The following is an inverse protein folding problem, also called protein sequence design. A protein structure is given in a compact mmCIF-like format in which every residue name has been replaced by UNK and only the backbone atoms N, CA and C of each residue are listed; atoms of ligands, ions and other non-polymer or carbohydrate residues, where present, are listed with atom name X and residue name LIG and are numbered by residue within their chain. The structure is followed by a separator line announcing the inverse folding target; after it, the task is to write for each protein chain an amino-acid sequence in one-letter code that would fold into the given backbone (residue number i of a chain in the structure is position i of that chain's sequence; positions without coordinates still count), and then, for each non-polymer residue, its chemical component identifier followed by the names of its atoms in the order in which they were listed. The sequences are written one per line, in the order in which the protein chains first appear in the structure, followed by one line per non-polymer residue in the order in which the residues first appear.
data_IF_311788579804
#
_entry.id   IF_311788579804
#
_cell.length_a   1.000
_cell.length_b   1.000
_cell.length_c   1.000
_cell.angle_alpha   90.00
_cell.angle_beta   90.00
_cell.angle_gamma   90.00
#
_symmetry.space_group_name_H-M   'P 1'
#
loop_
_entity.id
_entity.type
_entity.pdbx_description
1 polymer ?
#
# COMPACT_ATOMS: atom_id res chain seq x y z
N UNK A 1 -23.04 -21.10 -4.56
CA UNK A 1 -23.25 -21.82 -3.17
C UNK A 1 -24.10 -19.86 -2.80
N UNK A 2 -24.97 -19.93 -2.13
CA UNK A 2 -25.71 -19.43 -1.47
C UNK A 2 -24.67 -18.67 -0.07
N UNK A 3 -23.70 -17.12 -0.48
CA UNK A 3 -23.35 -16.48 0.74
C UNK A 3 -24.75 -16.69 1.79
N UNK A 4 -24.80 -17.85 2.65
CA UNK A 4 -25.21 -17.61 4.34
C UNK A 4 -24.76 -16.50 5.27
N UNK A 5 -25.48 -16.32 5.81
CA UNK A 5 -24.65 -15.23 6.82
C UNK A 5 -23.85 -15.81 7.11
N UNK A 6 -22.58 -15.26 6.79
CA UNK A 6 -21.02 -15.37 7.49
C UNK A 6 -20.76 -15.00 8.59
N UNK A 7 -20.25 -15.47 9.88
CA UNK A 7 -20.23 -14.61 11.34
C UNK A 7 -18.70 -14.84 11.29
N UNK A 8 -18.60 -14.10 12.44
CA UNK A 8 -16.76 -13.65 12.83
C UNK A 8 -16.42 -15.02 13.23
N UNK A 9 -17.41 -15.87 14.13
CA UNK A 9 -16.85 -17.03 14.03
C UNK A 9 -16.48 -18.28 13.51
N UNK A 10 -17.57 -18.63 12.26
CA UNK A 10 -17.44 -18.93 10.89
C UNK A 10 -15.39 -18.74 10.18
N UNK A 11 -15.27 -17.10 9.96
CA UNK A 11 -14.81 -16.57 9.75
C UNK A 11 -12.64 -17.01 10.69
N UNK A 12 -12.97 -16.81 12.01
CA UNK A 12 -12.09 -17.60 12.74
C UNK A 12 -11.54 -19.55 12.50
N UNK A 13 -12.74 -19.87 12.36
CA UNK A 13 -13.09 -20.77 12.59
C UNK A 13 -12.13 -21.45 11.58
N UNK A 14 -12.35 -21.24 10.13
CA UNK A 14 -11.65 -21.29 9.02
C UNK A 14 -10.17 -21.13 8.93
N UNK A 15 -9.42 -20.54 9.87
CA UNK A 15 -7.80 -20.64 9.95
C UNK A 15 -7.54 -21.97 10.45
N UNK A 16 -8.24 -22.23 10.99
CA UNK A 16 -7.64 -23.53 12.18
C UNK A 16 -6.93 -24.20 11.70
N UNK A 17 -5.66 -24.53 12.00
CA UNK A 17 -5.34 -26.12 11.29
C UNK A 17 -4.35 -25.23 10.07
N UNK A 18 -4.24 -24.27 9.29
CA UNK A 18 -4.36 -23.81 7.93
C UNK A 18 -2.73 -23.45 8.49
N UNK A 19 -1.90 -23.65 7.21
CA UNK A 19 -0.91 -23.14 7.14
C UNK A 19 -0.88 -21.89 5.86
N UNK A 20 -0.49 -20.72 6.04
CA UNK A 20 -0.55 -19.70 5.38
C UNK A 20 0.85 -18.78 5.07
N UNK A 21 1.28 -19.12 3.72
CA UNK A 21 2.50 -17.90 3.20
C UNK A 21 1.83 -16.61 3.33
N UNK A 22 2.25 -15.51 4.06
CA UNK A 22 1.99 -14.05 3.59
C UNK A 22 3.54 -13.64 3.10
N UNK A 23 2.78 -12.51 2.01
CA UNK A 23 4.29 -11.92 1.21
C UNK A 23 4.02 -9.91 1.86
N UNK A 24 5.02 -9.70 1.99
CA UNK A 24 4.46 -8.43 2.53
C UNK A 24 3.98 -7.67 3.81
N UNK A 25 4.85 -9.27 4.78
CA UNK A 25 4.46 -8.80 6.21
C UNK A 25 4.95 -7.77 6.75
N UNK A 26 6.38 -7.17 6.52
CA UNK A 26 6.52 -5.75 7.10
C UNK A 26 6.33 -4.98 6.60
N UNK A 27 5.08 -4.87 5.35
CA UNK A 27 4.07 -3.57 5.29
C UNK A 27 2.86 -3.68 6.52
N UNK A 28 2.35 -2.56 6.45
CA UNK A 28 1.06 -2.36 7.44
C UNK A 28 0.10 -3.04 7.56
N UNK A 29 -0.70 -3.47 6.16
CA UNK A 29 -1.78 -4.32 5.92
C UNK A 29 -1.48 -5.58 6.04
N UNK A 30 -0.25 -6.49 6.11
CA UNK A 30 0.54 -7.29 6.42
C UNK A 30 0.77 -7.83 7.66
N UNK A 31 1.00 -6.43 8.66
CA UNK A 31 1.25 -6.46 10.09
C UNK A 31 -0.06 -6.88 10.72
N UNK A 32 -0.97 -6.11 9.87
CA UNK A 32 -2.74 -6.26 10.64
C UNK A 32 -3.54 -7.61 10.45
N UNK A 33 -2.98 -7.86 9.30
CA UNK A 33 -3.59 -9.28 9.13
C UNK A 33 -2.97 -10.47 9.36
N UNK A 34 -1.66 -10.40 9.76
CA UNK A 34 -0.83 -11.16 10.44
C UNK A 34 -1.16 -11.23 12.59
N UNK A 35 -1.45 -9.84 12.65
CA UNK A 35 -1.94 -9.91 14.33
C UNK A 35 -3.29 -10.43 14.46
N UNK A 36 -4.60 -9.62 13.27
CA UNK A 36 -5.55 -10.18 13.40
C UNK A 36 -5.97 -11.86 13.32
N UNK A 37 -5.02 -12.74 12.64
CA UNK A 37 -5.11 -13.72 11.93
C UNK A 37 -4.70 -14.76 13.94
N UNK A 38 -3.18 -14.30 14.47
CA UNK A 38 -3.05 -14.82 15.65
C UNK A 38 -4.05 -14.59 16.91
N UNK A 39 -4.65 -13.47 16.74
CA UNK A 39 -5.34 -13.26 18.13
C UNK A 39 -6.82 -13.89 17.81
N UNK A 40 -7.52 -13.81 16.67
CA UNK A 40 -8.88 -14.52 16.36
C UNK A 40 -8.60 -16.15 16.27
N UNK A 41 -7.55 -16.41 15.65
CA UNK A 41 -7.59 -18.00 15.43
C UNK A 41 -6.16 -18.43 16.19
N UNK A 42 -5.77 -18.70 17.53
CA UNK A 42 -4.33 -19.32 17.75
C UNK A 42 -4.11 -20.66 17.15
N UNK A 43 -5.22 -20.95 16.88
CA UNK A 43 -4.70 -22.64 16.46
C UNK A 43 -4.36 -22.65 14.96
N UNK A 44 -3.85 -21.42 14.17
CA UNK A 44 -3.74 -22.16 13.24
C UNK A 44 -2.16 -22.24 13.23
N UNK A 45 -1.89 -23.60 12.47
CA UNK A 45 -0.72 -24.23 12.07
C UNK A 45 1.00 -23.70 12.41
N UNK A 46 0.62 -22.52 11.07
CA UNK A 46 2.20 -21.82 10.53
C UNK A 46 1.72 -20.91 9.86
N UNK A 47 2.69 -19.62 9.93
CA UNK A 47 2.54 -18.50 9.34
C UNK A 47 3.95 -18.37 8.67
N UNK A 48 4.14 -18.73 7.33
CA UNK A 48 5.36 -18.07 7.17
C UNK A 48 5.42 -16.85 5.85
N UNK A 49 6.39 -16.46 6.83
CA UNK A 49 6.18 -15.18 6.49
C UNK A 49 7.47 -15.01 5.06
N UNK A 50 7.35 -14.59 3.97
CA UNK A 50 8.22 -14.37 3.42
C UNK A 50 8.90 -13.21 3.30
N UNK A 51 9.93 -12.35 3.91
CA UNK A 51 10.96 -11.63 4.11
C UNK A 51 12.01 -11.40 3.44
N UNK A 52 12.57 -9.82 3.08
CA UNK A 52 14.11 -9.67 2.59
C UNK A 52 15.00 -9.76 3.28
N UNK A 53 15.76 -10.84 3.30
CA UNK A 53 16.94 -11.43 4.47
C UNK A 53 17.99 -11.98 3.30
N UNK A 54 19.17 -11.83 3.87
CA UNK A 54 20.45 -12.81 3.33
C UNK A 54 20.42 -13.81 3.66
N UNK A 55 19.78 -14.20 5.20
CA UNK A 55 19.84 -15.61 5.62
C UNK A 55 18.73 -15.64 6.41
N UNK A 56 18.32 -16.89 7.20
CA UNK A 56 17.35 -16.82 7.79
C UNK A 56 17.44 -16.41 9.51
N UNK A 57 18.96 -16.04 9.66
CA UNK A 57 19.11 -15.40 11.48
C UNK A 57 18.47 -14.17 11.15
N UNK A 58 18.68 -13.54 9.99
CA UNK A 58 18.59 -11.95 9.47
C UNK A 58 17.26 -11.58 9.10
N UNK A 59 16.29 -13.09 8.74
CA UNK A 59 15.04 -12.69 8.24
C UNK A 59 14.16 -13.30 9.63
N UNK A 60 14.37 -13.99 10.69
CA UNK A 60 13.98 -13.67 11.70
C UNK A 60 14.47 -12.69 12.94
N UNK A 61 15.60 -12.19 12.51
CA UNK A 61 15.48 -10.77 13.27
C UNK A 61 14.82 -9.86 12.93
N UNK A 62 14.37 -9.47 11.37
CA UNK A 62 13.97 -8.28 10.88
C UNK A 62 12.44 -8.61 11.09
N UNK A 63 11.82 -10.37 11.06
CA UNK A 63 10.81 -9.99 11.43
C UNK A 63 9.94 -9.94 12.99
N UNK A 64 11.05 -10.15 13.95
CA UNK A 64 11.41 -9.93 15.54
C UNK A 64 10.67 -8.29 15.44
N UNK A 65 11.75 -6.95 15.13
CA UNK A 65 11.96 -5.92 15.14
C UNK A 65 10.78 -5.29 14.06
N UNK A 66 10.45 -5.86 13.10
CA UNK A 66 9.74 -5.02 12.12
C UNK A 66 8.83 -5.39 11.78
N UNK A 67 8.50 -6.78 12.62
CA UNK A 67 6.20 -7.32 12.56
C UNK A 67 6.07 -7.39 13.86
N UNK A 68 6.49 -8.65 15.30
CA UNK A 68 5.81 -8.55 15.84
C UNK A 68 6.43 -7.88 17.54
N UNK A 69 7.69 -7.26 17.19
CA UNK A 69 8.14 -6.33 18.15
C UNK A 69 7.07 -4.92 17.88
N UNK A 70 6.21 -4.71 16.82
CA UNK A 70 5.74 -3.57 16.84
C UNK A 70 4.24 -3.27 17.77
N UNK A 71 3.63 -2.14 17.88
CA UNK A 71 3.03 -1.98 19.22
C UNK A 71 1.19 -2.81 19.07
N UNK A 72 1.27 -2.80 17.16
CA UNK A 72 0.17 -3.62 17.21
C UNK A 72 -0.12 -5.31 17.77
N UNK A 73 1.47 -5.38 18.18
CA UNK A 73 1.00 -6.92 18.72
C UNK A 73 1.07 -6.79 20.31
N UNK A 74 0.40 -5.64 20.65
CA UNK A 74 0.53 -4.98 22.27
C UNK A 74 -0.74 -6.39 22.44
N UNK A 75 -1.65 -5.84 22.36
CA UNK A 75 -2.64 -6.67 22.74
C UNK A 75 -2.36 -8.51 22.77
N UNK A 76 -1.72 -9.15 21.72
CA UNK A 76 -1.22 -10.55 21.78
C UNK A 76 -0.42 -10.60 22.64
N UNK A 77 0.28 -9.67 22.84
CA UNK A 77 1.99 -9.88 24.35
C UNK A 77 1.16 -9.56 25.91
N UNK A 78 0.10 -8.97 25.82
CA UNK A 78 -0.96 -8.87 27.43
C UNK A 78 -1.23 -10.15 27.33
N UNK A 79 -1.91 -10.91 26.01
CA UNK A 79 -2.91 -11.81 26.51
C UNK A 79 -1.55 -13.07 27.01
N UNK A 80 -0.55 -13.36 26.05
CA UNK A 80 0.43 -14.03 26.46
C UNK A 80 1.04 -14.29 27.14
N UNK A 81 1.22 -13.15 27.57
CA UNK A 81 2.52 -12.57 28.77
C UNK A 81 3.68 -13.15 28.55
N UNK A 82 4.23 -13.82 29.65
CA UNK A 82 5.86 -14.47 29.53
C UNK A 82 5.64 -15.44 28.23
N UNK A 83 4.84 -16.46 27.99
CA UNK A 83 4.62 -17.15 26.60
C UNK A 83 4.59 -15.92 25.53
N UNK A 84 4.30 -15.12 25.43
CA UNK A 84 4.32 -14.37 23.74
C UNK A 84 5.62 -15.22 23.13
N UNK A 85 6.47 -14.71 23.26
CA UNK A 85 7.71 -15.35 22.16
C UNK A 85 7.63 -16.83 22.13
N UNK A 86 7.63 -17.60 22.91
CA UNK A 86 7.18 -19.29 22.44
C UNK A 86 5.93 -19.66 21.81
N UNK A 87 4.69 -18.94 21.79
CA UNK A 87 3.74 -18.66 21.38
C UNK A 87 4.17 -17.83 19.18
N UNK A 88 5.21 -16.94 19.34
CA UNK A 88 5.23 -16.34 17.71
C UNK A 88 6.25 -17.26 17.31
N UNK A 89 7.08 -18.30 17.76
CA UNK A 89 8.14 -18.99 17.69
C UNK A 89 7.74 -20.20 17.20
N UNK A 90 6.54 -20.50 17.74
CA UNK A 90 5.54 -21.59 17.01
C UNK A 90 4.58 -21.15 15.98
N UNK A 91 4.76 -20.18 16.33
CA UNK A 91 3.36 -19.71 14.89
C UNK A 91 4.00 -19.29 13.56
N UNK A 92 5.05 -18.65 13.81
CA UNK A 92 5.35 -17.86 12.58
C UNK A 92 7.17 -18.23 12.32
N UNK A 93 6.89 -18.48 10.83
CA UNK A 93 7.96 -18.98 10.69
C UNK A 93 8.66 -17.99 9.41
N UNK A 94 9.80 -17.33 9.75
CA UNK A 94 9.90 -16.22 9.09
C UNK A 94 11.37 -17.00 7.58
N UNK A 95 10.73 -16.70 6.20
CA UNK A 95 11.54 -17.28 5.41
C UNK A 95 12.21 -16.16 4.72
N UNK A 96 13.77 -16.36 4.64
CA UNK A 96 14.69 -15.37 3.59
C UNK A 96 14.39 -15.28 2.08
N UNK A 97 13.71 -14.18 2.09
CA UNK A 97 13.33 -14.56 0.51
C UNK A 97 13.01 -13.10 0.17
N UNK A 98 12.88 -13.12 -1.80
CA UNK A 98 12.41 -11.89 -2.48
C UNK A 98 11.54 -12.34 -3.49
N UNK A 99 10.54 -11.90 -3.56
CA UNK A 99 9.43 -11.98 -4.69
C UNK A 99 9.80 -11.79 -6.39
N UNK A 100 10.90 -10.48 -6.51
CA UNK A 100 11.50 -10.93 -7.29
C UNK A 100 12.21 -11.58 -8.46
N UNK A 101 12.61 -12.78 -7.27
CA UNK A 101 13.44 -13.78 -7.63
C UNK A 101 12.76 -14.96 -8.29
N UNK A 102 12.92 -15.97 -9.11
CA UNK A 102 12.24 -17.28 -9.14
C UNK A 102 12.40 -18.30 -7.86
N UNK A 103 11.26 -19.09 -7.36
CA UNK A 103 11.11 -19.70 -6.21
C UNK A 103 11.56 -19.11 -5.15
N UNK A 104 11.39 -17.38 -5.43
CA UNK A 104 11.81 -16.28 -3.91
C UNK A 104 13.65 -16.44 -3.47
N UNK A 105 13.68 -17.06 -4.15
CA UNK A 105 15.33 -17.63 -4.14
C UNK A 105 15.48 -18.61 -2.89
N UNK A 106 14.52 -19.19 -2.32
CA UNK A 106 14.83 -20.08 -1.85
C UNK A 106 15.58 -21.23 -1.89
N UNK A 107 16.23 -22.45 -1.76
CA UNK A 107 16.91 -23.61 -2.05
C UNK A 107 15.71 -24.15 -1.71
N UNK A 108 15.74 -25.35 -2.92
CA UNK A 108 14.76 -26.77 -3.27
C UNK A 108 14.39 -26.97 -2.21
N UNK A 109 15.09 -27.17 -1.03
CA UNK A 109 14.78 -28.32 0.20
C UNK A 109 13.40 -27.66 0.80
N UNK A 110 13.98 -26.20 1.14
CA UNK A 110 12.64 -24.99 1.71
C UNK A 110 11.53 -24.89 0.81
N UNK A 111 11.83 -24.92 -0.47
CA UNK A 111 10.74 -24.35 -1.68
C UNK A 111 9.50 -26.05 -1.67
N UNK A 112 10.12 -26.84 -1.39
CA UNK A 112 9.61 -28.40 -1.44
C UNK A 112 9.21 -28.56 -0.12
N UNK A 113 8.84 -28.03 1.24
CA UNK A 113 8.69 -27.91 2.60
C UNK A 113 7.72 -27.03 2.85
N UNK A 114 7.64 -26.12 2.15
CA UNK A 114 6.77 -24.69 1.95
C UNK A 114 5.64 -25.13 0.97
N UNK A 115 5.86 -25.29 -0.13
CA UNK A 115 4.66 -25.61 -1.20
C UNK A 115 3.91 -27.10 -0.62
N UNK A 116 4.28 -27.91 0.09
CA UNK A 116 3.11 -29.29 0.23
C UNK A 116 2.31 -28.52 1.24
N UNK A 117 2.46 -27.61 2.53
CA UNK A 117 1.78 -27.58 3.57
C UNK A 117 1.30 -26.40 3.69
N UNK A 118 1.45 -25.54 2.40
CA UNK A 118 0.62 -24.22 2.22
C UNK A 118 -1.08 -24.47 2.01
N UNK A 119 -2.03 -23.93 2.73
CA UNK A 119 -3.19 -23.67 2.59
C UNK A 119 -3.91 -22.58 1.42
N UNK A 120 -2.54 -21.63 2.56
CA UNK A 120 -3.32 -19.76 1.17
C UNK A 120 -2.22 -19.35 0.86
N UNK A 121 -2.40 -18.21 0.11
CA UNK A 121 -1.07 -17.83 -0.26
C UNK A 121 -1.88 -16.02 0.09
N UNK A 122 -1.17 -15.17 0.89
CA UNK A 122 -1.24 -13.67 1.06
C UNK A 122 -0.42 -13.51 0.37
N UNK A 123 -0.76 -12.65 -1.12
CA UNK A 123 0.06 -11.70 -1.99
C UNK A 123 0.10 -10.34 -1.64
N UNK A 124 0.56 -9.55 -0.25
CA UNK A 124 0.97 -8.21 -0.22
C UNK A 124 2.21 -7.88 -0.70
N UNK A 125 3.26 -8.58 -1.30
CA UNK A 125 4.20 -7.70 -1.34
C UNK A 125 3.85 -7.18 -2.64
N UNK A 126 4.46 -5.49 -2.45
CA UNK A 126 4.35 -4.50 -3.27
C UNK A 126 5.68 -3.15 -3.34
N UNK A 127 6.11 -2.64 -4.19
CA UNK A 127 6.24 -1.31 -4.30
C UNK A 127 5.53 -0.31 -4.43
N UNK A 128 4.85 0.49 -3.17
CA UNK A 128 3.91 1.65 -3.24
C UNK A 128 4.41 2.85 -3.20
N UNK A 129 5.14 2.77 -3.64
CA UNK A 129 5.76 4.30 -4.10
C UNK A 129 5.47 4.66 -5.36
N UNK A 130 5.10 5.86 -5.76
CA UNK A 130 4.27 6.25 -7.52
C UNK A 130 5.54 6.87 -7.79
N UNK A 131 6.60 7.13 -7.22
CA UNK A 131 7.89 7.64 -7.47
C UNK A 131 8.78 6.43 -7.70
N UNK A 132 8.97 5.59 -7.62
CA UNK A 132 10.00 4.79 -7.92
C UNK A 132 10.39 4.46 -8.81
N UNK A 133 11.82 3.79 -8.97
CA UNK A 133 12.41 3.20 -10.18
C UNK A 133 11.69 2.71 -10.99
N UNK A 134 11.00 1.88 -12.53
CA UNK A 134 10.09 1.36 -13.20
C UNK A 134 10.45 0.09 -12.83
N UNK A 135 12.04 -0.12 -12.79
CA UNK A 135 12.67 -1.64 -13.10
C UNK A 135 12.53 -2.10 -11.71
N UNK A 136 12.47 -1.65 -10.39
CA UNK A 136 12.00 -2.08 -8.98
C UNK A 136 10.94 -2.15 -8.65
N UNK A 137 9.60 -1.19 -9.44
CA UNK A 137 8.66 -1.94 -9.63
C UNK A 137 7.85 -2.72 -10.24
N UNK A 138 8.23 -2.47 -11.56
CA UNK A 138 7.89 -3.90 -12.71
C UNK A 138 8.74 -5.46 -11.90
N UNK A 139 9.76 -5.71 -11.47
CA UNK A 139 10.25 -6.87 -10.69
C UNK A 139 9.52 -7.03 -9.65
N UNK A 140 9.27 -6.04 -8.79
CA UNK A 140 7.87 -6.30 -7.63
C UNK A 140 6.45 -6.80 -7.90
N UNK A 141 6.37 -5.86 -8.41
CA UNK A 141 4.46 -5.82 -8.69
C UNK A 141 3.93 -6.60 -9.80
N UNK A 142 4.78 -6.66 -10.87
CA UNK A 142 4.76 -7.66 -12.05
C UNK A 142 5.34 -9.10 -11.78
N UNK A 143 6.56 -8.88 -12.29
CA UNK A 143 7.24 -10.34 -11.90
C UNK A 143 6.85 -11.22 -10.80
N UNK A 144 6.64 -10.53 -9.64
CA UNK A 144 6.26 -10.75 -8.07
C UNK A 144 5.23 -11.47 -8.36
N UNK A 145 4.19 -10.84 -9.12
CA UNK A 145 2.89 -11.34 -9.05
C UNK A 145 3.42 -12.79 -10.04
N UNK A 146 3.76 -13.03 -11.08
CA UNK A 146 4.22 -13.78 -11.64
C UNK A 146 4.57 -15.18 -10.81
N UNK A 147 5.86 -14.97 -10.47
CA UNK A 147 6.52 -15.75 -9.11
C UNK A 147 5.37 -16.26 -8.16
N UNK A 148 4.65 -15.28 -7.65
CA UNK A 148 4.07 -16.37 -6.73
C UNK A 148 2.61 -16.97 -7.26
N UNK A 149 2.34 -16.56 -8.59
CA UNK A 149 1.47 -17.34 -9.66
C UNK A 149 2.13 -19.12 -9.53
N UNK A 150 3.08 -18.72 -10.31
CA UNK A 150 3.83 -20.14 -10.30
C UNK A 150 4.23 -21.07 -9.55
N UNK A 151 4.81 -20.23 -8.21
CA UNK A 151 4.66 -20.84 -6.63
C UNK A 151 3.51 -21.42 -6.13
N UNK A 152 2.47 -20.70 -6.64
CA UNK A 152 1.09 -21.58 -6.00
C UNK A 152 0.65 -22.71 -6.74
N UNK A 153 0.63 -22.51 -8.14
CA UNK A 153 0.52 -23.89 -8.99
C UNK A 153 1.43 -25.06 -8.43
N UNK A 154 2.52 -24.94 -7.79
CA UNK A 154 3.57 -25.89 -7.28
C UNK A 154 3.28 -26.30 -6.07
N UNK A 155 1.82 -25.81 -5.31
CA UNK A 155 1.46 -25.91 -4.27
C UNK A 155 0.18 -26.98 -4.40
N UNK A 156 0.56 -28.10 -3.57
CA UNK A 156 -0.70 -29.42 -3.84
C UNK A 156 -1.99 -29.57 -2.92
N UNK A 157 -1.75 -28.56 -1.74
CA UNK A 157 -3.00 -28.13 -1.01
C UNK A 157 -3.47 -26.98 -0.80
N UNK A 158 -2.72 -26.08 -1.80
CA UNK A 158 -3.32 -24.58 -1.89
C UNK A 158 -4.73 -24.81 -2.42
N UNK A 159 -5.68 -23.99 -1.30
CA UNK A 159 -7.26 -23.66 -1.71
C UNK A 159 -7.00 -22.26 -2.61
N UNK A 160 -6.20 -21.59 -2.26
CA UNK A 160 -6.84 -20.39 -2.81
C UNK A 160 -5.39 -19.60 -2.51
N UNK A 161 -5.52 -18.41 -4.07
CA UNK A 161 -4.46 -16.99 -3.80
C UNK A 161 -4.94 -15.85 -3.97
N UNK A 162 -4.75 -15.30 -2.58
CA UNK A 162 -5.56 -13.85 -2.52
C UNK A 162 -3.72 -12.76 -2.83
N UNK A 163 -4.68 -11.64 -3.81
CA UNK A 163 -3.85 -10.89 -4.16
C UNK A 163 -4.20 -9.59 -3.43
N UNK A 164 -3.14 -8.95 -3.17
CA UNK A 164 -3.53 -7.20 -3.07
C UNK A 164 -3.00 -6.51 -3.68
N UNK A 165 -4.01 -5.78 -4.88
CA UNK A 165 -4.11 -4.64 -5.82
C UNK A 165 -4.41 -3.52 -5.36
N UNK A 166 -4.71 -2.38 -6.03
CA UNK A 166 -5.46 -0.89 -5.95
C UNK A 166 -6.36 -0.83 -6.70
N UNK A 167 -7.99 0.02 -5.75
CA UNK A 167 -8.82 0.40 -6.82
C UNK A 167 -8.05 1.27 -7.71
N UNK A 168 -7.50 1.78 -7.29
CA UNK A 168 -6.75 2.89 -8.62
C UNK A 168 -5.97 2.33 -9.64
N UNK A 169 -6.36 1.56 -9.79
CA UNK A 169 -5.68 0.52 -11.69
C UNK A 169 -6.70 1.03 -12.66
N UNK A 170 -8.37 1.80 -12.19
CA UNK A 170 -9.14 2.13 -13.03
C UNK A 170 -8.26 3.41 -13.78
N UNK A 171 -7.15 3.98 -12.96
CA UNK A 171 -6.53 5.15 -13.39
C UNK A 171 -7.63 6.62 -13.03
N UNK A 172 -7.84 7.62 -14.05
CA UNK A 172 -8.59 8.15 -14.47
C UNK A 172 -9.39 8.62 -14.66
N UNK A 173 -10.41 7.22 -14.61
CA UNK A 173 -11.81 6.78 -15.18
C UNK A 173 -12.69 7.54 -14.63
N UNK A 174 -14.01 7.70 -14.80
CA UNK A 174 -14.93 8.56 -13.93
C UNK A 174 -16.30 8.14 -14.02
N UNK A 175 -17.01 7.97 -12.74
CA UNK A 175 -18.32 7.15 -12.88
C UNK A 175 -18.31 6.08 -12.17
N UNK A 176 -19.37 4.99 -11.98
CA UNK A 176 -19.40 3.56 -11.79
C UNK A 176 -17.68 2.24 -12.25
N UNK A 177 -17.15 2.38 -12.03
CA UNK A 177 -16.57 1.21 -11.92
C UNK A 177 -17.01 -0.39 -11.63
N UNK A 178 -16.50 -0.55 -12.61
CA UNK A 178 -17.36 -2.15 -12.18
C UNK A 178 -15.89 -3.13 -11.58
N UNK A 179 -16.08 -4.50 -10.88
CA UNK A 179 -15.02 -5.00 -10.34
C UNK A 179 -14.63 -6.09 -11.46
N UNK A 180 -13.82 -5.86 -12.55
CA UNK A 180 -13.57 -6.27 -13.82
C UNK A 180 -12.40 -6.58 -13.76
N UNK A 181 -11.99 -8.30 -14.57
CA UNK A 181 -10.62 -8.63 -15.06
C UNK A 181 -9.51 -7.23 -15.71
N UNK A 182 -8.74 -7.43 -15.58
CA UNK A 182 -7.82 -7.13 -16.82
C UNK A 182 -7.59 -8.18 -17.73
N UNK A 183 -7.59 -8.25 -18.93
CA UNK A 183 -6.70 -9.09 -19.72
C UNK A 183 -5.60 -8.85 -20.23
N UNK A 184 -5.08 -9.54 -20.86
CA UNK A 184 -3.54 -9.31 -21.61
C UNK A 184 -3.98 -8.42 -22.96
N UNK A 185 -3.15 -7.10 -22.55
CA UNK A 185 -3.14 -6.27 -23.66
C UNK A 185 -4.13 -5.33 -23.18
N UNK A 186 -4.87 -5.64 -22.40
CA UNK A 186 -5.83 -4.32 -21.75
C UNK A 186 -4.45 -2.70 -21.76
N UNK A 187 -5.29 -1.82 -22.03
CA UNK A 187 -5.09 -0.67 -21.42
C UNK A 187 -6.05 0.77 -21.35
N UNK A 188 -5.98 1.46 -20.32
CA UNK A 188 -6.69 2.57 -20.25
C UNK A 188 -7.02 3.91 -21.01
N UNK A 189 -5.69 3.67 -22.49
CA UNK A 189 -5.79 4.56 -22.98
C UNK A 189 -6.41 3.83 -24.64
N UNK A 190 -7.18 4.22 -25.19
CA UNK A 190 -7.62 3.80 -26.70
C UNK A 190 -6.68 4.11 -27.63
N UNK A 191 -6.98 2.47 -28.27
CA UNK A 191 -5.80 2.89 -29.33
C UNK A 191 -4.83 2.18 -28.71
N UNK A 192 -4.84 1.85 -27.58
CA UNK A 192 -3.27 1.38 -27.29
C UNK A 192 -3.18 0.00 -26.56
N UNK A 193 -2.29 -1.24 -26.91
CA UNK A 193 -1.94 -2.35 -26.64
C UNK A 193 -0.96 -2.30 -25.88
N UNK A 194 -0.81 -3.31 -24.57
CA UNK A 194 0.27 -3.02 -23.60
C UNK A 194 1.17 -4.57 -23.98
N UNK A 195 2.21 -4.69 -24.25
CA UNK A 195 3.21 -5.89 -24.89
C UNK A 195 3.66 -5.76 -23.30
N UNK A 196 3.39 -6.46 -22.21
CA UNK A 196 4.23 -7.06 -20.76
C UNK A 196 5.72 -7.17 -21.53
N UNK A 197 5.97 -8.56 -21.86
CA UNK A 197 7.06 -8.42 -22.46
C UNK A 197 8.24 -7.88 -23.17
N UNK A 198 7.30 -6.90 -23.90
CA UNK A 198 7.82 -5.54 -24.54
C UNK A 198 8.22 -4.62 -23.44
N UNK A 199 7.63 -4.27 -22.48
CA UNK A 199 8.19 -3.22 -20.99
C UNK A 199 9.48 -3.91 -20.43
N UNK A 200 9.23 -5.30 -20.57
CA UNK A 200 10.57 -6.21 -19.42
C UNK A 200 11.92 -5.43 -20.39
N UNK A 201 11.65 -6.06 -21.52
CA UNK A 201 13.00 -5.65 -22.95
C UNK A 201 13.34 -4.43 -22.67
N UNK A 202 12.29 -3.30 -22.84
CA UNK A 202 12.29 -2.29 -22.65
C UNK A 202 13.26 -1.27 -21.46
N UNK A 203 13.00 -2.19 -20.22
CA UNK A 203 13.73 -1.72 -18.62
C UNK A 203 14.92 -2.32 -18.89
N UNK A 204 15.54 -3.66 -19.59
CA UNK A 204 16.47 -4.41 -19.10
C UNK A 204 17.94 -3.49 -20.67
N UNK A 205 17.02 -3.14 -21.59
CA UNK A 205 17.87 -2.05 -22.31
C UNK A 205 18.49 -0.87 -21.91
N UNK A 206 17.43 -0.24 -21.41
CA UNK A 206 17.51 1.32 -20.68
C UNK A 206 18.76 0.70 -19.43
N UNK A 207 18.38 -0.34 -18.96
CA UNK A 207 19.46 -0.65 -17.47
C UNK A 207 21.05 -0.61 -18.14
N UNK A 208 21.47 -1.74 -19.30
CA UNK A 208 22.52 -1.59 -20.31
C UNK A 208 22.85 -0.54 -20.51
N UNK A 209 22.10 0.26 -21.61
CA UNK A 209 22.58 1.61 -21.70
C UNK A 209 22.94 2.57 -21.47
N UNK A 210 22.80 2.74 -19.62
CA UNK A 210 22.65 3.66 -18.21
C UNK A 210 24.62 2.65 -17.57
N UNK A 211 24.97 1.61 -18.06
CA UNK A 211 25.89 0.59 -17.62
C UNK A 211 26.41 1.01 -18.23
N UNK A 212 26.45 0.68 -19.75
CA UNK A 212 27.76 1.33 -20.56
C UNK A 212 28.09 2.66 -20.95
N UNK A 213 27.32 3.97 -20.74
CA UNK A 213 27.23 5.24 -20.57
C UNK A 213 27.90 5.42 -18.83
N UNK A 214 28.11 4.42 -18.06
CA UNK A 214 29.13 4.62 -16.69
C UNK A 214 27.82 6.00 -16.39
N UNK A 215 27.03 5.70 -16.13
CA UNK A 215 25.59 6.97 -15.24
C UNK A 215 25.97 6.46 -13.97
N UNK A 216 25.78 7.83 -13.16
CA UNK A 216 25.90 7.98 -11.86
C UNK A 216 24.48 7.44 -10.81
N UNK A 217 24.39 6.50 -9.69
CA UNK A 217 23.36 6.39 -9.44
C UNK A 217 22.25 7.09 -9.24
N UNK A 218 22.48 7.96 -9.29
CA UNK A 218 21.72 9.33 -9.05
C UNK A 218 20.83 9.22 -10.66
N UNK A 219 21.45 9.95 -11.63
CA UNK A 219 21.50 9.89 -12.98
C UNK A 219 20.25 8.09 -13.43
N UNK A 220 20.68 7.25 -13.00
CA UNK A 220 20.36 6.01 -13.29
C UNK A 220 18.54 5.83 -12.77
N UNK A 221 18.85 6.23 -11.43
CA UNK A 221 17.55 6.29 -10.40
C UNK A 221 16.63 7.27 -11.25
N UNK A 222 17.04 8.73 -11.65
CA UNK A 222 16.24 9.70 -11.99
C UNK A 222 15.73 8.76 -13.81
N UNK A 223 16.50 8.41 -14.33
CA UNK A 223 16.03 7.66 -15.56
C UNK A 223 14.98 6.56 -15.86
N UNK A 224 15.20 6.27 -14.64
CA UNK A 224 14.35 4.82 -14.46
C UNK A 224 13.21 5.60 -14.04
N UNK A 225 12.72 6.38 -12.84
CA UNK A 225 11.61 6.83 -12.66
C UNK A 225 10.77 7.61 -14.20
N UNK A 226 11.22 8.27 -14.50
CA UNK A 226 10.96 9.05 -15.87
C UNK A 226 10.25 8.43 -16.58
N UNK A 227 11.61 7.02 -16.94
CA UNK A 227 10.60 6.12 -18.06
C UNK A 227 9.74 5.67 -17.54
N UNK A 228 9.16 4.95 -16.03
CA UNK A 228 7.96 4.40 -15.40
C UNK A 228 7.01 5.08 -16.03
N UNK A 229 7.05 6.58 -15.75
CA UNK A 229 6.08 7.53 -15.48
C UNK A 229 5.44 7.75 -17.06
N UNK A 230 6.95 7.89 -17.94
CA UNK A 230 6.34 7.68 -19.40
C UNK A 230 5.47 6.88 -19.85
N UNK A 231 6.30 5.32 -19.48
CA UNK A 231 4.90 4.25 -20.19
C UNK A 231 3.82 4.25 -19.42
N UNK A 232 3.55 4.24 -18.15
CA UNK A 232 2.00 4.60 -17.82
C UNK A 232 1.37 5.57 -18.05
N UNK A 233 1.65 6.85 -18.60
CA UNK A 233 0.97 7.34 -19.13
C UNK A 233 0.97 7.61 -20.68
N UNK A 234 1.82 6.69 -21.57
CA UNK A 234 1.63 6.35 -22.70
C UNK A 234 0.71 5.44 -22.43
N UNK A 235 -0.03 4.34 -21.65
CA UNK A 235 -0.85 3.51 -21.32
C UNK A 235 -2.07 4.17 -20.49
N UNK A 236 -2.18 5.06 -20.97
CA UNK A 236 -3.62 5.65 -19.53
C UNK A 236 -3.48 5.74 -18.53
N UNK A 237 -2.07 5.36 -17.73
CA UNK A 237 -2.43 5.30 -16.32
C UNK A 237 -1.48 6.69 -16.01
N UNK A 238 -1.82 7.01 -14.51
CA UNK A 238 -1.32 8.35 -13.57
C UNK A 238 -0.14 8.24 -13.57
N UNK A 239 0.43 7.14 -13.25
CA UNK A 239 1.86 6.41 -12.29
C UNK A 239 1.85 5.47 -12.30
N UNK A 240 3.69 5.18 -12.06
CA UNK A 240 4.38 3.67 -12.04
C UNK A 240 3.73 2.93 -11.30
N UNK A 241 3.06 3.11 -10.22
CA UNK A 241 2.62 1.80 -9.02
C UNK A 241 1.34 1.54 -9.62
N UNK A 242 0.48 2.48 -10.30
CA UNK A 242 -0.64 2.09 -10.78
C UNK A 242 -0.57 1.23 -11.94
N UNK A 243 0.18 1.62 -12.62
CA UNK A 243 0.91 1.10 -14.24
C UNK A 243 1.27 -0.84 -13.59
N UNK A 244 1.92 -0.74 -13.39
CA UNK A 244 2.35 -1.85 -12.59
C UNK A 244 1.67 -3.13 -11.38
N UNK A 245 0.78 -2.32 -10.59
CA UNK A 245 -0.16 -3.10 -10.02
C UNK A 245 -0.92 -3.83 -11.20
N UNK A 246 -1.83 -2.89 -12.08
CA UNK A 246 -2.47 -3.55 -13.32
C UNK A 246 -1.76 -4.60 -14.25
N UNK A 247 -0.79 -4.49 -14.71
CA UNK A 247 0.02 -5.23 -15.23
C UNK A 247 0.28 -6.70 -14.61
N UNK A 248 0.72 -6.70 -13.01
CA UNK A 248 0.91 -7.58 -12.18
C UNK A 248 -0.93 -8.31 -12.10
N UNK A 249 -1.93 -7.71 -12.38
CA UNK A 249 -3.43 -8.23 -12.39
C UNK A 249 -3.63 -9.35 -13.75
N UNK A 250 -3.40 -8.43 -14.42
CA UNK A 250 -3.28 -9.45 -16.12
C UNK A 250 -2.59 -10.60 -15.85
N UNK A 251 -1.36 -10.51 -15.42
CA UNK A 251 -0.07 -12.08 -15.71
C UNK A 251 -0.90 -12.99 -14.42
N UNK A 252 -1.57 -12.21 -13.39
CA UNK A 252 -2.24 -13.37 -12.49
C UNK A 252 -3.18 -14.31 -12.91
N UNK A 253 -4.41 -13.08 -13.91
CA UNK A 253 -5.31 -13.46 -14.53
C UNK A 253 -4.89 -14.42 -15.15
N UNK A 254 -3.64 -14.09 -16.27
CA UNK A 254 -3.69 -15.27 -17.74
C UNK A 254 -3.11 -16.42 -16.86
N UNK A 255 -2.24 -16.63 -15.79
CA UNK A 255 -1.46 -17.53 -15.76
C UNK A 255 -1.67 -18.20 -14.01
N UNK A 256 -2.99 -17.87 -13.54
CA UNK A 256 -3.85 -18.65 -12.82
C UNK A 256 -3.77 -19.88 -12.91
N UNK A 257 -4.54 -20.40 -14.45
CA UNK A 257 -5.52 -22.05 -14.46
C UNK A 257 -6.28 -22.12 -13.75
N UNK A 258 -6.54 -22.90 -13.41
CA UNK A 258 -7.48 -23.16 -12.39
C UNK A 258 -7.41 -22.98 -10.80
N UNK A 259 -6.14 -22.08 -10.63
CA UNK A 259 -6.26 -21.62 -9.51
C UNK A 259 -7.27 -20.75 -8.69
N UNK A 260 -8.01 -20.87 -7.08
CA UNK A 260 -8.33 -20.32 -7.20
C UNK A 260 -7.74 -18.38 -6.86
N UNK A 261 -8.47 -17.20 -7.21
CA UNK A 261 -7.92 -16.41 -6.93
C UNK A 261 -8.60 -15.12 -6.73
N UNK A 262 -8.06 -14.58 -5.77
CA UNK A 262 -9.21 -13.46 -4.88
C UNK A 262 -8.41 -12.23 -5.36
N UNK A 263 -8.97 -11.12 -5.88
CA UNK A 263 -7.86 -9.88 -5.96
C UNK A 263 -8.74 -9.02 -5.24
N UNK A 264 -8.42 -8.38 -4.35
CA UNK A 264 -8.54 -6.95 -2.96
C UNK A 264 -7.91 -5.98 -3.54
N UNK A 265 -8.74 -4.95 -4.41
CA UNK A 265 -8.41 -3.75 -4.85
C UNK A 265 -9.15 -2.31 -3.81
N UNK A 266 -7.72 -2.38 -2.45
CA UNK A 266 -8.48 -1.19 -2.05
C UNK A 266 -8.28 0.12 -2.32
N UNK A 267 -8.52 0.91 -1.69
CA UNK A 267 -8.41 2.53 -1.89
C UNK A 267 -7.36 3.40 -0.98
N UNK A 268 -7.31 4.53 -0.35
CA UNK A 268 -6.43 4.76 0.28
C UNK A 268 -6.53 4.38 1.73
N UNK A 269 -5.44 3.49 2.05
CA UNK A 269 -6.06 2.63 3.17
C UNK A 269 -5.35 3.48 4.62
N UNK A 270 -6.53 3.44 5.23
CA UNK A 270 -5.96 5.24 6.27
C UNK A 270 -5.33 3.88 7.79
N UNK A 271 -5.21 4.70 9.13
CA UNK A 271 -5.50 3.89 10.32
C UNK A 271 -6.39 2.45 10.59
N UNK A 272 -6.00 2.09 11.61
CA UNK A 272 -7.06 1.03 11.69
C UNK A 272 -8.50 1.75 12.35
N UNK A 273 -9.45 1.49 12.57
CA UNK A 273 -10.56 1.91 12.91
C UNK A 273 -10.73 1.46 14.50
N UNK A 274 -10.97 -0.08 14.71
CA UNK A 274 -11.69 -0.19 15.94
C UNK A 274 -10.54 -1.36 16.50
N UNK A 275 -9.74 -2.51 15.66
CA UNK A 275 -9.27 -3.40 16.22
C UNK A 275 -7.87 -3.49 15.60
N UNK A 276 -6.38 -4.48 16.30
CA UNK A 276 -6.67 -4.25 17.86
C UNK A 276 -6.68 -3.04 18.77
N UNK A 277 -6.06 -1.92 17.66
CA UNK A 277 -5.69 -1.00 18.47
C UNK A 277 -6.01 0.20 17.53
N UNK A 278 -6.95 1.21 18.02
CA UNK A 278 -7.70 2.25 17.20
C UNK A 278 -7.10 3.46 17.14
N UNK A 279 -6.84 3.72 15.69
CA UNK A 279 -5.87 4.80 15.71
C UNK A 279 -4.26 4.58 14.87
N UNK A 280 -4.10 2.91 15.49
CA UNK A 280 -2.36 2.62 14.74
C UNK A 280 -2.62 2.57 13.06
N UNK A 281 -0.94 3.65 12.99
CA UNK A 281 -1.03 3.48 11.82
C UNK A 281 0.56 3.12 11.64
N UNK A 282 1.30 2.81 10.18
CA UNK A 282 2.51 2.37 10.56
C UNK A 282 3.17 3.55 9.62
N UNK A 283 3.92 4.29 9.89
CA UNK A 283 4.71 5.41 9.60
C UNK A 283 3.56 6.71 8.84
N UNK A 284 4.21 7.71 8.06
CA UNK A 284 2.95 8.51 7.60
C UNK A 284 3.31 8.54 6.29
N UNK A 285 2.20 8.32 5.74
CA UNK A 285 1.78 7.99 4.17
C UNK A 285 0.79 8.63 3.43
N UNK A 286 0.52 9.30 2.73
CA UNK A 286 -0.32 10.32 1.69
C UNK A 286 -0.78 10.97 2.40
N UNK A 287 -2.11 10.76 2.70
CA UNK A 287 -2.91 11.76 3.51
C UNK A 287 -2.56 11.97 4.74
N UNK A 288 -1.71 10.66 5.75
CA UNK A 288 -1.26 11.45 6.50
C UNK A 288 -0.28 12.62 6.77
N UNK A 289 0.29 12.60 5.96
CA UNK A 289 1.34 14.03 6.36
C UNK A 289 0.35 15.41 5.75
N UNK A 290 -0.24 15.28 5.05
CA UNK A 290 -1.48 16.92 4.99
C UNK A 290 -2.42 17.14 6.90
N UNK A 291 -2.59 16.14 7.17
CA UNK A 291 -3.17 15.96 8.58
C UNK A 291 -1.90 16.42 9.38
N UNK A 292 -0.94 15.93 9.35
CA UNK A 292 0.34 16.27 10.10
C UNK A 292 1.01 18.38 9.78
N UNK A 293 1.13 18.22 8.46
CA UNK A 293 1.46 19.46 8.03
C UNK A 293 0.32 20.35 8.85
N UNK A 294 -1.03 20.03 8.72
CA UNK A 294 -1.79 20.93 9.66
C UNK A 294 -1.98 20.75 10.57
N UNK A 295 -1.55 20.13 11.38
CA UNK A 295 -1.13 19.55 13.24
C UNK A 295 -0.65 21.09 13.55
N UNK A 296 0.81 20.85 12.54
CA UNK A 296 1.88 21.42 12.99
C UNK A 296 1.78 23.17 12.30
N UNK A 297 0.78 23.54 11.84
CA UNK A 297 0.44 24.93 10.76
C UNK A 297 1.52 25.43 9.65
N UNK A 298 2.12 24.09 9.73
CA UNK A 298 2.52 24.12 8.60
C UNK A 298 2.05 24.61 6.99
N UNK A 299 1.04 23.20 7.01
CA UNK A 299 0.29 23.65 5.71
C UNK A 299 -1.00 24.72 6.03
N UNK A 300 -1.15 25.61 5.67
CA UNK A 300 -2.31 26.67 6.00
C UNK A 300 -3.51 26.46 4.61
N UNK A 301 -3.07 25.69 3.75
CA UNK A 301 -4.06 26.04 2.58
C UNK A 301 -3.84 24.78 1.63
N UNK A 302 -4.79 24.34 1.14
CA UNK A 302 -4.78 23.09 0.28
C UNK A 302 -5.21 23.45 -1.27
N UNK A 303 -5.06 22.86 -2.30
CA UNK A 303 -5.94 23.17 -3.42
C UNK A 303 -6.38 21.86 -3.74
N UNK A 304 -7.89 21.85 -3.79
CA UNK A 304 -8.54 20.64 -3.76
C UNK A 304 -10.15 21.51 -3.61
N UNK A 305 -10.90 20.65 -4.48
CA UNK A 305 -11.85 20.70 -4.41
C UNK A 305 -12.53 20.55 -2.97
N UNK A 306 -13.34 20.86 -2.20
CA UNK A 306 -13.89 20.53 -0.91
C UNK A 306 -14.86 19.19 -1.44
N UNK A 307 -15.64 18.95 -2.06
CA UNK A 307 -16.56 18.40 -2.27
C UNK A 307 -16.54 17.18 -3.10
N UNK A 308 -14.56 16.94 -3.65
CA UNK A 308 -14.50 15.92 -4.17
C UNK A 308 -14.32 14.70 -3.15
N UNK A 309 -14.63 13.57 -3.56
CA UNK A 309 -14.39 12.33 -2.32
C UNK A 309 -13.17 11.89 -2.39
N UNK A 310 -12.49 11.56 -1.39
CA UNK A 310 -11.61 11.71 -1.01
C UNK A 310 -11.64 9.49 -0.94
N UNK A 311 -11.54 9.13 -1.77
CA UNK A 311 -11.79 7.67 -0.79
C UNK A 311 -10.78 6.89 -0.53
N UNK A 312 -11.33 6.64 0.91
CA UNK A 312 -10.49 5.93 1.91
C UNK A 312 -11.30 4.77 2.91
N UNK A 313 -10.12 4.12 3.53
CA UNK A 313 -10.85 2.86 3.47
C UNK A 313 -9.99 2.72 5.19
N UNK A 314 -10.31 2.09 6.45
CA UNK A 314 -9.71 1.90 7.48
C UNK A 314 -8.89 0.47 7.34
N UNK A 315 -7.38 0.22 8.32
CA UNK A 315 -6.58 -0.68 7.29
C UNK A 315 -7.51 -2.11 8.08
N UNK A 316 -7.96 -2.06 9.40
CA UNK A 316 -8.95 -3.12 9.64
C UNK A 316 -9.85 -3.86 9.25
N UNK A 317 -10.73 -2.96 8.11
CA UNK A 317 -12.01 -3.32 7.23
C UNK A 317 -11.42 -3.70 6.13
N UNK A 318 -10.28 -3.83 5.61
CA UNK A 318 -9.49 -4.31 4.26
C UNK A 318 -8.86 -5.39 5.06
N UNK A 319 -8.44 -5.51 6.17
CA UNK A 319 -8.20 -7.35 6.92
C UNK A 319 -9.22 -8.10 6.62
N UNK A 320 -10.33 -7.44 7.26
CA UNK A 320 -11.58 -7.87 7.56
C UNK A 320 -12.09 -8.68 6.45
N UNK A 321 -12.23 -7.48 5.07
CA UNK A 321 -12.69 -8.14 3.94
C UNK A 321 -11.75 -9.48 3.19
N UNK A 322 -10.30 -9.06 3.28
CA UNK A 322 -9.63 -10.10 3.13
C UNK A 322 -9.94 -11.46 3.79
N UNK A 323 -10.04 -11.46 4.97
CA UNK A 323 -10.62 -13.26 6.44
C UNK A 323 -11.56 -13.46 5.40
N UNK A 324 -12.84 -12.48 5.09
CA UNK A 324 -13.99 -12.80 4.49
C UNK A 324 -13.74 -13.48 2.91
N UNK A 325 -13.44 -12.58 2.30
CA UNK A 325 -13.07 -13.44 1.08
C UNK A 325 -12.17 -14.69 0.95
N UNK A 326 -11.45 -14.49 2.01
CA UNK A 326 -10.62 -16.07 1.81
C UNK A 326 -11.99 -17.34 2.11
N UNK A 327 -12.30 -16.88 3.22
CA UNK A 327 -13.15 -18.64 3.52
C UNK A 327 -14.45 -18.39 2.64
N UNK A 328 -14.97 -17.35 1.97
CA UNK A 328 -15.78 -17.36 0.66
C UNK A 328 -15.71 -18.12 -0.18
N UNK A 329 -14.27 -18.03 -1.01
CA UNK A 329 -13.86 -18.39 -1.95
C UNK A 329 -12.93 -19.55 -1.80
N UNK A 330 -12.84 -20.17 -0.99
CA UNK A 330 -11.72 -21.04 -0.13
C UNK A 330 -11.95 -22.58 -0.91
N UNK A 331 -11.34 -22.77 -2.12
CA UNK A 331 -11.17 -24.27 -3.19
C UNK A 331 -12.43 -23.88 -4.29
N UNK A 332 -12.71 -22.68 -4.67
CA UNK A 332 -13.53 -21.95 -5.94
C UNK A 332 -12.63 -21.99 -7.03
N UNK A 333 -12.84 -22.63 -7.96
CA UNK A 333 -11.74 -22.65 -9.46
C UNK A 333 -12.34 -21.31 -10.15
N UNK A 334 -12.39 -19.64 -9.43
CA UNK A 334 -12.90 -18.86 -10.23
C UNK A 334 -11.82 -17.90 -9.64
N UNK A 335 -11.90 -16.70 -10.72
CA UNK A 335 -11.14 -15.15 -10.19
C UNK A 335 -12.21 -14.51 -9.68
N UNK A 336 -12.21 -13.63 -8.64
CA UNK A 336 -13.35 -12.81 -8.11
C UNK A 336 -12.46 -11.14 -7.59
N UNK A 337 -13.13 -10.44 -7.79
CA UNK A 337 -12.30 -9.16 -7.51
C UNK A 337 -13.28 -8.70 -6.24
N UNK A 338 -12.78 -7.72 -5.63
CA UNK A 338 -13.36 -6.71 -4.75
C UNK A 338 -12.68 -5.39 -4.84
N UNK A 339 -13.63 -4.46 -4.81
CA UNK A 339 -13.49 -3.14 -4.34
C UNK A 339 -13.54 -2.99 -3.00
N UNK A 340 -12.70 -2.46 -2.42
CA UNK A 340 -12.45 -2.57 -0.89
C UNK A 340 -12.65 -0.80 -0.63
N UNK A 341 -13.66 -0.18 -1.03
CA UNK A 341 -13.52 1.44 -0.72
C UNK A 341 -14.76 1.89 -0.02
N UNK A 342 -14.74 3.34 -0.05
CA UNK A 342 -16.00 3.74 0.46
C UNK A 342 -16.94 4.82 -0.04
N UNK A 343 -16.12 5.33 -1.37
CA UNK A 343 -16.74 6.03 -2.12
C UNK A 343 -18.20 5.78 -2.56
N UNK A 344 -18.25 4.78 -2.65
CA UNK A 344 -20.33 4.44 -3.34
C UNK A 344 -21.06 4.09 -2.50
N UNK A 345 -20.31 3.49 -0.65
CA UNK A 345 -21.50 3.62 0.15
C UNK A 345 -21.28 4.40 1.69
N UNK A 346 -20.26 4.84 1.40
CA UNK A 346 -20.25 5.96 2.80
C UNK A 346 -19.01 6.53 2.37
N UNK A 347 -19.29 8.04 1.22
CA UNK A 347 -18.28 8.60 0.81
C UNK A 347 -17.77 9.65 1.84
N UNK A 348 -16.19 9.97 2.02
CA UNK A 348 -15.67 10.88 2.81
C UNK A 348 -15.26 11.98 1.90
N UNK A 349 -15.93 13.05 1.46
CA UNK A 349 -15.13 14.26 1.33
C UNK A 349 -14.16 14.86 1.80
N UNK A 350 -13.27 15.40 0.90
CA UNK A 350 -12.51 16.71 1.49
C UNK A 350 -12.78 17.67 2.13
N UNK A 351 -13.96 17.97 2.48
CA UNK A 351 -14.60 19.04 3.62
C UNK A 351 -14.96 17.93 4.79
N UNK A 352 -15.40 16.83 4.69
CA UNK A 352 -15.89 15.77 5.92
C UNK A 352 -13.98 16.28 6.51
N UNK A 353 -13.10 15.40 5.96
CA UNK A 353 -11.71 15.52 6.35
C UNK A 353 -11.05 16.72 7.22
N UNK A 354 -11.63 17.76 6.35
CA UNK A 354 -11.33 19.25 7.13
C UNK A 354 -11.97 19.49 8.13
N UNK A 355 -12.98 19.19 8.64
CA UNK A 355 -13.90 19.72 9.28
C UNK A 355 -13.06 18.33 10.36
N UNK A 356 -13.52 17.29 10.18
CA UNK A 356 -13.00 16.24 10.91
C UNK A 356 -11.35 16.15 11.70
N UNK A 357 -10.57 16.81 11.04
CA UNK A 357 -9.65 17.25 11.63
C UNK A 357 -9.41 18.27 12.34
N UNK A 358 -9.94 19.46 11.94
CA UNK A 358 -10.45 20.70 12.71
C UNK A 358 -11.10 20.36 13.85
N UNK A 359 -11.81 19.71 14.06
CA UNK A 359 -12.38 19.81 15.71
C UNK A 359 -11.42 18.54 16.51
N UNK A 360 -11.15 17.93 15.70
CA UNK A 360 -9.75 16.62 16.44
C UNK A 360 -9.11 17.40 17.22
N UNK A 361 -8.44 18.33 16.29
CA UNK A 361 -7.21 19.43 16.49
C UNK A 361 -7.71 20.42 17.79
N UNK A 362 -8.94 20.54 17.45
CA UNK A 362 -9.20 21.98 18.19
C UNK A 362 -9.28 21.28 20.11
N UNK A 363 -9.86 19.54 19.91
CA UNK A 363 -10.21 18.98 21.37
C UNK A 363 -8.91 18.83 21.94
N UNK A 364 -7.78 18.17 20.62
CA UNK A 364 -6.64 17.67 21.28
C UNK A 364 -5.73 18.61 20.68
N UNK A 365 -5.27 19.51 21.08
CA UNK A 365 -4.28 20.27 20.68
C UNK A 365 -2.75 19.81 20.21
N UNK A 366 -2.01 19.83 18.96
CA UNK A 366 -0.97 19.79 19.21
C UNK A 366 0.05 20.68 19.95
N UNK A 367 1.11 19.76 20.52
CA UNK A 367 2.15 20.56 21.34
C UNK A 367 3.35 21.23 20.35
N UNK A 368 3.90 21.98 20.84
CA UNK A 368 4.62 22.95 19.87
C UNK A 368 6.63 22.48 20.78
N UNK A 369 7.69 22.37 20.39
CA UNK A 369 8.59 22.21 20.59
C UNK A 369 8.83 22.44 22.18
N UNK A 370 8.37 23.64 23.05
CA UNK A 370 9.01 24.37 24.08
C UNK A 370 7.67 23.26 24.72
N UNK A 371 6.76 22.47 24.58
CA UNK A 371 5.39 21.46 25.13
C UNK A 371 4.07 22.58 25.01
N UNK A 372 4.48 24.08 24.58
CA UNK A 372 2.90 24.68 24.67
C UNK A 372 2.20 24.40 23.37
N UNK A 373 0.58 24.47 24.00
CA UNK A 373 -0.67 24.48 22.31
C UNK A 373 -0.37 25.18 21.52
N UNK A 374 -0.17 24.79 20.49
CA UNK A 374 -0.32 24.78 18.91
C UNK A 374 -1.64 25.91 18.68
N UNK A 375 -1.36 27.10 18.43
CA UNK A 375 -2.74 27.79 18.18
C UNK A 375 -3.10 27.62 16.99
N UNK A 376 -4.22 26.63 16.41
CA UNK A 376 -4.62 26.36 15.34
C UNK A 376 -5.73 27.22 14.40
N UNK A 377 -5.48 27.23 13.39
CA UNK A 377 -6.48 28.32 12.59
C UNK A 377 -6.61 27.00 11.31
N UNK A 378 -7.89 27.30 11.11
CA UNK A 378 -8.38 26.20 9.73
C UNK A 378 -7.86 26.85 8.67
N UNK A 379 -7.67 25.31 7.78
CA UNK A 379 -6.86 25.25 6.37
C UNK A 379 -7.92 25.72 5.73
N UNK A 380 -7.29 26.54 4.89
CA UNK A 380 -8.16 27.41 3.44
C UNK A 380 -8.05 26.30 1.93
N UNK A 381 -9.28 25.71 2.02
CA UNK A 381 -9.37 25.30 0.50
C UNK A 381 -9.56 25.95 -0.63
N UNK A 382 -8.95 26.06 -1.70
CA UNK A 382 -8.97 26.45 -2.94
C UNK A 382 -9.46 25.38 -3.71
N UNK A 383 -10.53 25.22 -4.60
CA UNK A 383 -10.77 24.59 -5.64
C UNK A 383 -10.53 24.76 -6.88
N UNK A 384 -9.79 26.21 -7.20
CA UNK A 384 -9.10 26.39 -8.53
C UNK A 384 -7.94 27.17 -8.63
N UNK A 385 -6.85 26.89 -8.94
CA UNK A 385 -5.42 27.63 -9.41
C UNK A 385 -5.28 28.87 -9.28
N UNK A 386 -6.78 29.79 -9.98
CA UNK A 386 -6.68 31.02 -10.49
C UNK A 386 -6.67 31.82 -9.12
N UNK A 387 -7.96 30.90 -8.15
CA UNK A 387 -8.52 31.62 -7.01
C UNK A 387 -7.18 30.96 -5.85
N UNK A 388 -6.45 30.01 -5.89
CA UNK A 388 -5.18 30.04 -4.84
C UNK A 388 -4.13 30.96 -5.08
N UNK A 389 -3.75 31.49 -6.48
CA UNK A 389 -2.82 32.37 -7.45
C UNK A 389 -2.88 34.21 -6.91
N UNK A 390 -4.35 34.02 -7.04
CA UNK A 390 -5.16 35.42 -6.29
C UNK A 390 -5.05 35.66 -4.62
N UNK A 391 -5.41 34.53 -4.21
CA UNK A 391 -5.14 34.37 -2.54
C UNK A 391 -3.40 34.75 -2.64
N UNK A 392 -2.34 34.06 -3.18
CA UNK A 392 -0.77 34.42 -2.82
C UNK A 392 -0.57 35.71 -3.58
N UNK A 393 -1.13 36.41 -4.40
CA UNK A 393 -1.01 37.41 -4.66
C UNK A 393 -0.83 38.98 -3.67
N UNK A 394 -2.40 38.62 -3.18
CA UNK A 394 -2.87 39.51 -2.18
C UNK A 394 -2.16 38.93 -0.72
N UNK A 395 -2.15 37.94 -0.44
CA UNK A 395 -1.66 37.90 1.06
C UNK A 395 -0.06 38.14 1.10
N UNK A 396 1.12 37.32 0.40
CA UNK A 396 2.17 37.71 0.15
C UNK A 396 2.95 38.13 -0.52
N UNK A 397 2.60 38.46 -1.95
CA UNK A 397 3.24 39.26 -2.91
C UNK A 397 3.21 41.10 -3.00
N UNK A 398 1.92 41.04 -2.37
CA UNK A 398 1.50 42.64 -2.37
C UNK A 398 2.01 43.23 -1.25
N UNK A 399 2.07 42.41 0.20
CA UNK A 399 2.99 43.14 1.18
C UNK A 399 4.30 43.08 1.14
N UNK A 400 4.90 42.05 0.16
CA UNK A 400 6.61 42.20 0.21
C UNK A 400 6.98 43.19 -0.73
N UNK A 401 6.33 43.62 -2.09
CA UNK A 401 6.32 44.27 -3.05
C UNK A 401 5.92 46.03 -1.97
N UNK A 402 5.24 46.22 -1.35
CA UNK A 402 4.57 47.00 -0.27
C UNK A 402 5.89 47.30 0.67
N UNK A 403 6.59 46.50 1.12
CA UNK A 403 7.76 47.06 2.23
C UNK A 403 9.22 47.39 1.26
N UNK A 404 8.85 46.53 -0.14
CA UNK A 404 10.26 47.02 -0.71
C UNK A 404 10.46 48.60 -0.99
N UNK A 405 8.88 49.07 -1.25
CA UNK A 405 8.93 50.55 -1.60
C UNK A 405 8.68 51.27 -0.38
N UNK A 406 8.67 50.78 1.07
CA UNK A 406 8.39 51.89 2.32
C UNK A 406 10.37 51.69 3.02
N UNK A 407 10.68 51.27 1.95
CA UNK A 407 12.61 50.78 2.26
C UNK A 407 13.13 51.58 2.26
N UNK A 408 12.75 52.83 1.43
CA UNK A 408 13.75 53.82 0.78
C UNK A 408 13.18 55.31 1.06
N UNK A 409 13.19 55.59 2.52
CA UNK A 409 13.57 56.71 3.32
C UNK A 409 14.16 56.54 4.65
N UNK A 410 15.36 57.60 4.94
CA UNK A 410 16.57 57.09 6.03
C UNK A 410 17.06 56.32 6.09
N UNK A 411 18.27 56.11 5.45
CA UNK A 411 19.61 56.06 6.33
C UNK A 411 20.75 56.46 5.63
N UNK A 412 20.88 57.35 6.06
CA UNK A 412 22.34 58.15 5.58
C UNK A 412 23.69 57.48 6.44
N UNK A 413 23.82 56.14 5.56
CA UNK A 413 25.27 55.56 5.85
C UNK A 413 26.57 56.13 5.75
N UNK A 414 27.40 56.51 6.72
CA UNK A 414 28.54 56.98 6.42
C UNK A 414 29.65 55.17 6.25
N UNK A 415 30.64 55.59 5.34
CA UNK A 415 31.42 54.53 5.11
C UNK A 415 31.97 53.53 6.74
N UNK A 416 32.35 52.53 5.78
CA UNK A 416 33.41 51.72 6.12
C UNK A 416 33.61 50.04 5.89
#
# INVERSE_FOLDING_TARGET
MVIGEMDAAQVAAFFRGKNILITGATGFLGKVLLEKILRIQPEVTKLFLLVRATDDESARRRVQTEVTGREIFQVLREKHGKGFEDFIEEKVYPLAGDVMYEDFGLDTAKLKEVSKDVDIIVNGAATTNFYERYDVSFDTNVLGAKQICAFANKCTKLKMLLHVSTAYVCGEQEGLILEKPFMMGDTLREGTHLDIESELNLIKHTQMELKANCATDKAQRKTMKELGLKRARRFGWPNTYVFTKAMGEMLLGHLRGDLPVVIIRPSIITSILKEPLPGWMEGVRTIDSVFLGYAKQALKFFLVDPNTIMDVIPGDMVVNTMMVAMLAHSGEQAQTIYHVTSSMSNPASYMTLRESAHRYFVDNPPRGENGEPIRLNKMRFFSTVARLRMYMVIKYKLPLEGATTSSVENTDWPCI
#
